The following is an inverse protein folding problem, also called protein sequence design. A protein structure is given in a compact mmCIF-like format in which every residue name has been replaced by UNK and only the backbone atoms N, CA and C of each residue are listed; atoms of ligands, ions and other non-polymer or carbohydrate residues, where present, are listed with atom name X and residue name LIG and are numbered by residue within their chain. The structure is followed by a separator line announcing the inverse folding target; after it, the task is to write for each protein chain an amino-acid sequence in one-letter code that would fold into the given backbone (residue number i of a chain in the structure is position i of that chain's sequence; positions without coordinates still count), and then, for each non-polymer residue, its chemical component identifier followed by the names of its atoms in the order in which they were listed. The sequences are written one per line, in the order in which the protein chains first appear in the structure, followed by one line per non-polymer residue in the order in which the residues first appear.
data_IF_414677712483
#
_entry.id   IF_414677712483
#
_cell.length_a   1.000
_cell.length_b   1.000
_cell.length_c   1.000
_cell.angle_alpha   90.00
_cell.angle_beta   90.00
_cell.angle_gamma   90.00
#
_symmetry.space_group_name_H-M   'P 1'
#
loop_
_entity.id
_entity.type
_entity.pdbx_description
1 polymer ?
#
# COMPACT_ATOMS: atom_id res chain seq x y z
N UNK A 1 -6.95 26.41 -6.09
CA UNK A 1 -6.64 24.61 -5.21
C UNK A 1 -5.13 23.99 -5.36
N UNK A 2 -5.20 23.26 -3.94
CA UNK A 2 -3.20 22.53 -3.87
C UNK A 2 -3.51 21.50 -4.95
N UNK A 3 -2.15 21.20 -5.22
CA UNK A 3 -1.57 20.18 -5.86
C UNK A 3 -1.90 18.86 -5.96
N UNK A 4 -1.56 18.50 -4.23
CA UNK A 4 -2.19 17.24 -3.83
C UNK A 4 -3.91 17.13 -3.80
N UNK A 5 -4.58 17.94 -3.70
CA UNK A 5 -6.02 17.93 -4.16
C UNK A 5 -6.51 17.48 -5.47
N UNK A 6 -5.89 18.60 -6.59
CA UNK A 6 -5.89 17.83 -8.26
C UNK A 6 -5.28 16.47 -7.78
N UNK A 7 -4.56 15.61 -7.70
CA UNK A 7 -3.79 14.32 -7.91
C UNK A 7 -5.04 13.26 -6.98
N UNK A 8 -5.62 13.91 -6.12
CA UNK A 8 -6.29 12.85 -5.29
C UNK A 8 -7.96 13.04 -5.70
N UNK A 9 -8.39 13.69 -6.87
CA UNK A 9 -9.38 13.94 -7.33
C UNK A 9 -9.50 12.99 -8.85
N UNK A 10 -7.76 13.43 -9.05
CA UNK A 10 -7.72 12.61 -10.70
C UNK A 10 -7.72 11.22 -10.04
N UNK A 11 -7.15 10.29 -8.89
CA UNK A 11 -6.91 8.89 -8.21
C UNK A 11 -8.75 8.74 -8.59
N UNK A 12 -9.35 9.41 -7.60
CA UNK A 12 -10.60 8.97 -7.75
C UNK A 12 -11.76 8.57 -8.78
N UNK A 13 -11.12 9.63 -9.81
CA UNK A 13 -11.90 9.34 -11.53
C UNK A 13 -11.33 8.44 -11.82
N UNK A 14 -10.18 8.21 -11.83
CA UNK A 14 -10.05 6.93 -12.38
C UNK A 14 -10.35 5.66 -11.63
N UNK A 15 -10.64 5.94 -10.44
CA UNK A 15 -10.98 4.55 -9.37
C UNK A 15 -12.48 4.20 -10.35
N UNK A 16 -13.29 5.39 -10.24
CA UNK A 16 -14.67 5.25 -11.12
C UNK A 16 -14.58 4.52 -12.18
N UNK A 17 -13.56 4.93 -12.98
CA UNK A 17 -14.23 4.93 -14.27
C UNK A 17 -13.09 3.00 -14.36
N UNK A 18 -12.24 2.77 -13.80
CA UNK A 18 -12.25 1.33 -13.73
C UNK A 18 -13.13 0.47 -12.87
N UNK A 19 -13.78 1.05 -11.93
CA UNK A 19 -14.59 0.23 -11.07
C UNK A 19 -15.89 0.12 -12.31
N UNK A 20 -16.61 1.06 -13.02
CA UNK A 20 -17.80 1.12 -13.88
C UNK A 20 -16.89 0.01 -15.17
N UNK A 21 -15.70 -0.12 -15.79
CA UNK A 21 -15.17 -0.52 -16.79
C UNK A 21 -15.10 -2.20 -16.09
N UNK A 22 -14.85 -2.38 -15.28
CA UNK A 22 -14.78 -3.92 -14.68
C UNK A 22 -16.22 -4.50 -14.07
N UNK A 23 -17.51 -3.64 -14.06
CA UNK A 23 -18.66 -4.16 -14.38
C UNK A 23 -19.15 -3.87 -12.76
N UNK A 24 -18.68 -3.46 -11.94
CA UNK A 24 -18.73 -3.09 -10.43
C UNK A 24 -19.95 -1.82 -9.97
N UNK A 25 -21.05 -2.08 -10.69
CA UNK A 25 -22.05 -1.25 -10.76
C UNK A 25 -22.29 -0.69 -9.27
N UNK A 26 -22.36 -1.53 -8.21
CA UNK A 26 -22.40 -1.10 -6.70
C UNK A 26 -21.62 -1.04 -6.07
N UNK A 27 -21.36 -0.14 -4.94
CA UNK A 27 -20.20 -0.55 -3.80
C UNK A 27 -19.87 -2.03 -3.22
N UNK A 28 -21.73 -2.58 -3.58
CA UNK A 28 -21.92 -3.98 -2.73
C UNK A 28 -20.69 -5.37 -3.21
N UNK A 29 -20.89 -5.11 -4.85
CA UNK A 29 -20.38 -5.69 -6.13
C UNK A 29 -18.92 -5.71 -5.58
N UNK A 30 -18.32 -4.77 -5.91
CA UNK A 30 -16.89 -4.13 -5.47
C UNK A 30 -16.32 -4.61 -4.34
N UNK A 31 -17.60 -4.70 -3.33
CA UNK A 31 -16.62 -5.04 -1.72
C UNK A 31 -16.75 -6.70 -2.11
N UNK A 32 -17.41 -7.24 -2.55
CA UNK A 32 -17.38 -8.61 -2.36
C UNK A 32 -16.79 -9.16 -3.35
N UNK A 33 -16.29 -8.66 -4.41
CA UNK A 33 -15.39 -9.27 -5.12
C UNK A 33 -13.97 -9.07 -4.84
N UNK A 34 -13.68 -7.51 -4.32
CA UNK A 34 -12.34 -7.37 -3.43
C UNK A 34 -12.24 -8.32 -2.21
N UNK A 35 -12.93 -8.20 -1.20
CA UNK A 35 -12.96 -9.15 -0.43
C UNK A 35 -12.59 -10.58 -0.70
N UNK A 36 -13.12 -11.06 -2.30
CA UNK A 36 -13.11 -12.83 -1.97
C UNK A 36 -11.45 -12.82 -2.63
N UNK A 37 -11.16 -11.78 -3.62
CA UNK A 37 -9.67 -11.70 -4.36
C UNK A 37 -8.80 -11.90 -3.06
N UNK A 38 -8.96 -11.01 -2.17
CA UNK A 38 -8.24 -11.05 -0.83
C UNK A 38 -8.01 -11.85 0.52
N UNK A 39 -9.02 -12.98 0.12
CA UNK A 39 -9.67 -13.44 1.17
C UNK A 39 -8.54 -13.74 2.22
N UNK A 40 -7.62 -14.55 1.54
CA UNK A 40 -5.94 -14.69 2.51
C UNK A 40 -5.19 -13.99 3.03
N UNK A 41 -5.32 -12.67 2.42
CA UNK A 41 -4.30 -11.73 3.39
C UNK A 41 -5.82 -10.81 4.36
N UNK A 42 -6.91 -10.99 3.73
CA UNK A 42 -8.01 -10.81 5.47
C UNK A 42 -7.76 -11.38 6.42
N UNK A 43 -8.12 -12.96 5.68
CA UNK A 43 -7.83 -13.84 7.09
C UNK A 43 -6.34 -13.71 7.82
N UNK A 44 -5.84 -13.53 7.30
CA UNK A 44 -4.40 -13.60 7.99
C UNK A 44 -4.14 -11.90 8.68
N UNK A 45 -5.39 -11.63 8.33
CA UNK A 45 -5.39 -10.31 8.97
C UNK A 45 -4.07 -8.63 8.49
N UNK A 46 -3.47 -8.90 7.13
CA UNK A 46 -2.94 -7.80 6.68
C UNK A 46 -3.50 -6.97 5.72
N UNK A 47 -4.85 -7.28 5.20
CA UNK A 47 -5.41 -6.35 4.85
C UNK A 47 -7.02 -6.44 6.04
N UNK A 48 -7.72 -4.74 6.27
CA UNK A 48 -8.40 -5.17 6.36
C UNK A 48 -9.73 -5.36 5.54
N UNK A 49 -10.78 -6.12 5.45
CA UNK A 49 -12.10 -6.05 4.49
C UNK A 49 -12.86 -4.88 4.05
N UNK A 50 -12.91 -4.80 2.66
CA UNK A 50 -13.31 -3.52 1.95
C UNK A 50 -15.17 -3.25 2.62
N UNK A 51 -15.30 -2.29 2.58
CA UNK A 51 -16.81 -2.12 3.06
C UNK A 51 -17.31 -0.71 2.56
N UNK A 52 -18.66 -0.98 2.62
CA UNK A 52 -19.37 0.07 1.22
C UNK A 52 -19.03 1.84 2.10
N UNK A 53 -18.69 1.59 3.24
CA UNK A 53 -18.41 2.69 3.81
C UNK A 53 -17.01 3.33 3.56
N UNK A 54 -16.02 2.52 3.58
CA UNK A 54 -15.10 2.88 3.21
C UNK A 54 -14.89 3.65 1.50
N UNK A 55 -15.67 2.08 0.39
CA UNK A 55 -15.56 2.77 -0.85
C UNK A 55 -16.55 4.49 -1.22
N UNK A 56 -17.32 4.11 -0.33
CA UNK A 56 -18.17 5.58 -0.33
C UNK A 56 -17.05 6.93 0.00
N UNK A 57 -16.79 6.56 1.29
CA UNK A 57 -15.61 7.88 1.57
C UNK A 57 -14.22 8.09 0.44
N UNK A 58 -14.19 7.00 0.20
CA UNK A 58 -13.10 7.11 -1.07
C UNK A 58 -13.24 7.93 -2.11
N UNK A 59 -14.78 7.23 -2.91
CA UNK A 59 -15.48 7.99 -4.28
C UNK A 59 -15.78 9.60 -3.58
N UNK A 60 -16.64 9.81 -2.76
CA UNK A 60 -16.92 10.64 -2.52
C UNK A 60 -16.38 12.32 -1.42
N UNK A 61 -15.36 11.49 -0.56
CA UNK A 61 -15.70 12.55 0.92
C UNK A 61 -14.14 13.77 0.62
N UNK A 62 -13.26 12.69 -0.23
CA UNK A 62 -11.86 13.72 -0.40
C UNK A 62 -10.97 13.26 0.48
N UNK A 63 -11.08 12.22 1.66
CA UNK A 63 -10.84 12.31 3.03
C UNK A 63 -10.21 10.85 2.42
N UNK A 64 -9.18 10.44 2.45
CA UNK A 64 -8.91 9.05 2.49
C UNK A 64 -6.98 9.45 2.54
N UNK A 65 -6.58 8.44 3.46
CA UNK A 65 -5.13 8.49 3.13
C UNK A 65 -4.31 7.79 1.58
N UNK A 66 -3.40 8.03 1.21
CA UNK A 66 -2.89 7.33 -0.17
C UNK A 66 -1.90 6.68 0.76
N UNK A 67 -1.71 6.41 1.78
CA UNK A 67 -0.76 5.13 2.02
C UNK A 67 -1.41 4.59 3.41
N UNK A 68 -2.73 4.39 3.16
CA UNK A 68 -3.44 3.32 3.76
C UNK A 68 -3.65 2.28 2.54
N UNK A 69 -3.11 1.05 3.08
CA UNK A 69 -2.60 -0.47 2.47
C UNK A 69 -4.18 -0.39 1.96
N UNK A 70 -5.41 -0.60 3.17
CA UNK A 70 -6.62 -1.26 1.91
C UNK A 70 -6.68 0.09 1.10
N UNK A 71 -6.41 0.79 0.74
CA UNK A 71 -6.83 2.30 -0.55
C UNK A 71 -6.00 1.47 -1.43
N UNK A 72 -4.63 1.37 -1.23
CA UNK A 72 -3.31 0.92 -1.85
C UNK A 72 -4.33 -0.99 -2.82
N UNK A 73 -4.32 -1.57 -2.34
CA UNK A 73 -4.72 -2.87 -2.74
C UNK A 73 -6.27 -2.81 -3.36
N UNK A 74 -7.46 -1.44 -2.66
CA UNK A 74 -8.20 -1.14 -4.05
C UNK A 74 -7.72 -0.64 -5.04
N UNK A 75 -6.46 -0.04 -5.13
CA UNK A 75 -6.14 0.50 -6.76
C UNK A 75 -5.41 -0.21 -7.65
N UNK A 76 -5.02 -1.16 -6.81
CA UNK A 76 -4.34 -2.76 -7.35
C UNK A 76 -4.93 -3.67 -7.76
N UNK A 77 -6.53 -3.90 -7.04
CA UNK A 77 -7.23 -4.89 -7.58
C UNK A 77 -8.16 -4.03 -8.45
N UNK A 78 -8.26 -2.47 -8.61
CA UNK A 78 -9.25 -2.10 -9.75
C UNK A 78 -7.80 -1.68 -11.41
N UNK A 79 -6.66 -1.97 -11.27
CA UNK A 79 -5.75 -1.73 -11.77
C UNK A 79 -5.60 -0.28 -11.92
N UNK A 80 -5.76 0.31 -11.27
CA UNK A 80 -5.55 2.07 -10.72
C UNK A 80 -4.33 2.72 -10.61
N UNK A 81 -3.04 2.29 -11.68
CA UNK A 81 -1.68 2.99 -11.30
C UNK A 81 -2.06 4.63 -10.56
N UNK A 82 -1.77 4.62 -9.26
CA UNK A 82 -0.90 5.71 -8.41
C UNK A 82 0.01 5.89 -8.43
N UNK A 83 0.75 6.97 -9.46
CA UNK A 83 2.33 7.46 -8.47
C UNK A 83 2.51 7.39 -7.31
N UNK A 84 1.92 6.87 -6.96
CA UNK A 84 2.20 6.88 -5.27
C UNK A 84 3.52 5.73 -5.30
N UNK A 85 4.55 5.50 -5.81
CA UNK A 85 5.83 4.79 -5.29
C UNK A 85 5.02 4.62 -3.14
N UNK A 86 4.80 3.50 -3.63
CA UNK A 86 4.60 2.88 -1.87
C UNK A 86 6.27 3.14 -1.31
N UNK A 87 6.71 3.63 -0.81
CA UNK A 87 7.44 3.86 0.25
C UNK A 87 6.66 3.08 1.32
N UNK A 88 6.87 1.84 1.50
CA UNK A 88 5.96 0.87 2.44
C UNK A 88 6.64 1.82 3.71
N UNK A 89 5.55 1.96 4.07
CA UNK A 89 5.50 2.90 5.44
C UNK A 89 5.27 2.13 6.57
N UNK A 90 5.76 0.64 6.63
CA UNK A 90 5.61 -0.35 7.59
C UNK A 90 7.06 -1.08 7.08
N UNK A 91 8.10 -0.31 7.90
CA UNK A 91 9.16 -0.96 7.58
C UNK A 91 9.55 -2.57 8.50
N UNK A 92 8.05 -2.82 9.28
CA UNK A 92 7.42 -3.90 9.70
C UNK A 92 7.15 -5.29 8.55
N UNK A 93 6.77 -4.68 7.59
CA UNK A 93 6.20 -5.55 6.46
C UNK A 93 7.01 -5.85 5.78
N UNK A 94 8.06 -4.98 5.27
CA UNK A 94 9.36 -4.69 4.46
C UNK A 94 10.21 -6.00 5.55
N UNK A 95 10.48 -5.98 6.80
CA UNK A 95 11.27 -7.02 7.52
C UNK A 95 10.51 -8.18 6.68
N UNK A 96 9.16 -8.68 7.33
CA UNK A 96 8.74 -9.67 7.20
C UNK A 96 8.93 -10.24 5.61
N UNK A 97 8.68 -9.69 4.84
CA UNK A 97 9.07 -10.19 3.19
C UNK A 97 10.23 -10.60 3.02
N UNK A 98 11.20 -9.56 3.29
CA UNK A 98 12.86 -10.00 3.80
C UNK A 98 13.10 -11.47 4.42
N UNK A 99 12.42 -11.37 5.35
CA UNK A 99 12.65 -12.71 6.44
C UNK A 99 12.08 -14.16 5.41
N UNK A 100 11.08 -13.71 4.61
CA UNK A 100 10.39 -14.81 3.90
C UNK A 100 10.87 -15.29 2.61
N UNK A 101 11.86 -14.25 2.18
CA UNK A 101 12.88 -14.20 1.03
C UNK A 101 14.27 -15.12 1.00
N UNK A 102 14.88 -14.85 2.37
CA UNK A 102 15.73 -15.46 2.63
C UNK A 102 15.46 -17.13 3.09
N UNK A 103 13.98 -17.10 3.86
CA UNK A 103 13.66 -18.86 3.63
C UNK A 103 13.62 -19.28 2.50
N UNK A 104 12.82 -19.23 1.18
CA UNK A 104 13.34 -19.24 0.07
C UNK A 104 14.25 -19.24 -0.84
N UNK A 105 15.21 -18.46 -0.55
CA UNK A 105 16.30 -18.37 -1.01
C UNK A 105 17.45 -17.99 -0.46
N UNK A 106 17.91 -18.96 0.74
CA UNK A 106 19.72 -19.11 1.49
C UNK A 106 20.75 -18.00 1.01
N UNK A 107 20.72 -18.51 -0.08
CA UNK A 107 21.74 -17.59 -1.04
C UNK A 107 21.76 -16.21 -1.21
N UNK A 108 20.65 -15.76 -0.87
CA UNK A 108 20.42 -14.29 -0.20
C UNK A 108 21.17 -13.65 0.86
N UNK A 109 20.84 -14.61 1.80
CA UNK A 109 21.46 -14.00 3.30
C UNK A 109 22.59 -13.21 3.60
N UNK A 110 23.68 -13.42 2.70
CA UNK A 110 24.48 -12.48 3.25
C UNK A 110 24.57 -11.23 2.34
N UNK A 111 23.73 -11.31 1.23
CA UNK A 111 23.60 -9.75 0.28
C UNK A 111 22.67 -9.01 1.41
N UNK A 112 21.55 -9.57 1.60
CA UNK A 112 20.23 -9.08 2.59
C UNK A 112 21.16 -8.30 3.83
N UNK A 113 22.18 -9.46 4.70
CA UNK A 113 22.80 -8.51 5.70
C UNK A 113 23.63 -7.96 5.65
N UNK A 114 24.20 -7.97 4.22
CA UNK A 114 25.43 -6.58 4.35
C UNK A 114 24.24 -5.46 4.26
N UNK A 115 23.22 -5.56 3.32
CA UNK A 115 22.15 -4.29 2.99
C UNK A 115 21.66 -3.48 4.43
N UNK A 116 21.45 -4.83 5.22
CA UNK A 116 21.05 -4.07 6.82
C UNK A 116 21.95 -3.33 7.81
N UNK A 117 22.81 -4.30 8.03
CA UNK A 117 24.99 -3.59 7.82
C UNK A 117 24.74 -2.47 7.80
N UNK A 118 24.67 -2.28 6.13
CA UNK A 118 24.65 -0.97 5.79
C UNK A 118 23.80 0.36 6.49
N UNK A 119 22.59 -0.35 6.45
CA UNK A 119 21.71 0.68 7.00
C UNK A 119 21.63 1.30 8.63
N UNK A 120 22.20 -0.13 9.09
CA UNK A 120 22.72 0.08 10.03
C UNK A 120 23.69 1.60 10.93
N UNK A 121 24.83 1.39 9.29
CA UNK A 121 26.01 2.16 9.95
C UNK A 121 25.43 3.64 9.87
N UNK A 122 24.50 3.75 8.51
CA UNK A 122 23.87 5.03 8.23
C UNK A 122 23.24 5.51 9.61
N UNK A 123 22.74 4.81 10.08
CA UNK A 123 22.00 5.32 11.47
C UNK A 123 22.77 5.41 12.73
N UNK A 124 23.94 4.92 12.55
CA UNK A 124 25.28 5.84 13.58
C UNK A 124 25.80 6.78 12.89
N UNK A 125 26.28 7.39 12.01
CA UNK A 125 26.59 8.03 11.43
C UNK A 125 25.85 9.51 11.54
N UNK A 126 24.72 8.86 12.19
CA UNK A 126 23.67 10.70 11.55
C UNK A 126 23.77 11.15 13.84
N UNK A 127 24.47 10.53 14.24
CA UNK A 127 24.68 10.85 15.97
C UNK A 127 26.08 11.76 15.88
N UNK A 128 26.68 11.81 15.18
CA UNK A 128 28.32 12.78 15.31
C UNK A 128 28.21 13.96 14.48
N UNK A 129 26.85 14.88 14.19
CA UNK A 129 26.97 16.01 13.67
C UNK A 129 26.34 16.55 14.41
N UNK A 130 26.97 17.66 15.81
CA UNK A 130 26.70 18.53 16.59
C UNK A 130 27.57 18.02 17.67
N UNK A 131 28.40 18.98 18.60
CA UNK A 131 28.76 20.33 18.54
C UNK A 131 30.51 20.60 18.38
N UNK A 132 31.08 21.72 17.95
CA UNK A 132 32.20 22.20 18.10
C UNK A 132 31.66 23.54 18.16
#
# INVERSE_FOLDING_TARGET
MSSAKKYRNEIVRRIKVAKDSKGFNTYEKLCIAFNKQYKQEIDNGLVKPLNKDFVFRVLTTETFSLNNLRFAKLCEFLAVETHIQHQPSDISHAALLVDELVKQHPELSQQIDSVIESIANLSKGVSHHEIY
#
